data_IF_182342691173
#
_entry.id   IF_182342691173
#
_cell.length_a   1.000
_cell.length_b   1.000
_cell.length_c   1.000
_cell.angle_alpha   90.00
_cell.angle_beta   90.00
_cell.angle_gamma   90.00
#
_symmetry.space_group_name_H-M   'P 1'
#
loop_
_entity.id
_entity.type
_entity.pdbx_description
1 polymer ?
#
# COMPACT_ATOMS: atom_id res chain seq x y z
N UNK A 1 9.55 -20.36 13.13
CA UNK A 1 8.61 -20.53 14.18
C UNK A 1 8.49 -22.02 14.54
N UNK A 2 8.60 -22.55 15.34
CA UNK A 2 8.31 -23.84 15.45
C UNK A 2 6.02 -24.29 16.80
N UNK A 3 5.47 -25.35 16.10
CA UNK A 3 4.68 -25.13 16.35
C UNK A 3 4.52 -26.86 17.19
N UNK A 4 3.36 -27.12 18.23
CA UNK A 4 3.64 -28.30 19.16
C UNK A 4 2.82 -29.39 18.01
N UNK A 5 2.23 -29.11 17.06
CA UNK A 5 1.16 -29.79 15.95
C UNK A 5 1.36 -28.99 14.76
N UNK A 6 2.42 -28.93 13.96
CA UNK A 6 2.25 -27.89 12.88
C UNK A 6 3.92 -28.15 12.21
N UNK A 7 3.43 -27.79 10.93
CA UNK A 7 5.28 -27.43 10.47
C UNK A 7 5.54 -25.93 11.04
N UNK A 8 6.88 -25.68 10.77
CA UNK A 8 7.58 -23.93 11.42
C UNK A 8 6.68 -22.98 10.50
N UNK A 9 6.46 -21.73 11.03
CA UNK A 9 5.60 -20.37 10.43
C UNK A 9 7.04 -20.22 9.52
N UNK A 10 7.22 -19.89 8.40
CA UNK A 10 7.98 -19.45 7.67
C UNK A 10 7.50 -18.62 6.52
N UNK A 11 8.22 -17.01 6.63
CA UNK A 11 8.23 -15.64 5.80
C UNK A 11 9.47 -16.26 4.38
N UNK A 12 8.52 -16.30 3.13
CA UNK A 12 9.69 -16.25 2.07
C UNK A 12 9.87 -15.23 1.66
N UNK A 13 11.60 -15.22 1.08
CA UNK A 13 12.02 -13.98 0.64
C UNK A 13 12.36 -14.20 -0.55
N UNK A 14 12.67 -13.58 -2.08
CA UNK A 14 13.28 -13.38 -2.79
C UNK A 14 14.58 -12.19 -2.87
N UNK A 15 15.39 -13.25 -3.16
CA UNK A 15 16.67 -12.21 -3.56
C UNK A 15 17.10 -11.93 -5.35
N UNK A 16 17.83 -10.97 -5.63
CA UNK A 16 17.68 -10.65 -6.83
C UNK A 16 19.48 -9.77 -6.82
N UNK A 17 20.09 -10.21 -7.63
CA UNK A 17 21.52 -9.66 -7.42
C UNK A 17 22.38 -10.10 -6.05
N UNK A 18 23.72 -9.24 -6.00
CA UNK A 18 24.36 -9.72 -5.93
C UNK A 18 25.15 -8.48 -5.31
N UNK A 19 25.86 -8.66 -3.99
CA UNK A 19 26.23 -7.46 -3.03
C UNK A 19 25.33 -6.46 -1.85
N UNK A 20 25.35 -5.76 -1.53
CA UNK A 20 25.16 -4.53 -0.37
C UNK A 20 23.55 -5.16 -0.29
N UNK A 21 23.17 -4.50 0.15
CA UNK A 21 21.45 -4.54 0.93
C UNK A 21 20.84 -3.34 0.45
N UNK A 22 20.20 -3.34 -1.48
CA UNK A 22 19.88 -1.98 -1.47
C UNK A 22 18.79 -1.46 -1.49
N UNK A 23 17.82 -2.28 -1.93
CA UNK A 23 15.89 -2.44 -1.82
C UNK A 23 15.40 -3.17 -1.13
N UNK A 24 14.43 -3.27 -0.22
CA UNK A 24 13.82 -3.95 0.68
C UNK A 24 12.22 -4.01 0.00
N UNK A 25 11.52 -4.66 -0.16
CA UNK A 25 10.39 -4.95 -1.25
C UNK A 25 9.42 -5.63 -0.25
N UNK A 26 7.93 -4.85 0.27
CA UNK A 26 7.49 -6.11 1.63
C UNK A 26 6.20 -5.76 0.98
N UNK A 27 5.39 -6.92 0.64
CA UNK A 27 3.95 -7.28 0.28
C UNK A 27 2.89 -7.26 1.72
N UNK A 28 2.00 -8.39 1.28
CA UNK A 28 1.11 -8.28 2.03
C UNK A 28 1.47 -8.74 3.51
N UNK A 29 1.16 -7.41 4.15
CA UNK A 29 1.56 -7.03 5.67
C UNK A 29 0.25 -8.20 6.61
N UNK A 30 -1.07 -7.45 5.98
CA UNK A 30 -2.12 -8.41 6.38
C UNK A 30 -2.86 -10.16 5.85
N UNK A 31 -3.45 -10.70 6.04
CA UNK A 31 -4.04 -11.60 5.18
C UNK A 31 -5.22 -10.91 4.54
N UNK A 32 -5.68 -10.17 4.41
CA UNK A 32 -6.71 -9.92 3.06
C UNK A 32 -6.01 -8.94 2.21
N UNK A 33 -4.69 -8.46 2.06
CA UNK A 33 -4.01 -7.67 1.00
C UNK A 33 -3.62 -8.80 -0.08
N UNK A 34 -4.42 -9.34 -1.01
CA UNK A 34 -4.47 -10.30 -2.25
C UNK A 34 -3.67 -8.70 -3.35
N UNK A 35 -3.79 -7.86 -3.13
CA UNK A 35 -3.43 -6.74 -4.30
C UNK A 35 -2.30 -7.22 -3.73
N UNK A 36 -1.58 -6.83 -2.83
CA UNK A 36 -0.24 -6.68 -2.74
C UNK A 36 0.62 -7.93 -2.89
N UNK A 37 0.07 -8.44 -2.22
CA UNK A 37 0.55 -9.86 -2.69
C UNK A 37 1.21 -10.22 -3.91
N UNK A 38 -0.31 -10.38 -4.60
CA UNK A 38 -0.23 -9.98 -6.41
C UNK A 38 0.77 -9.49 -6.83
N UNK A 39 0.66 -8.01 -6.59
CA UNK A 39 1.90 -7.19 -7.17
C UNK A 39 3.27 -7.65 -7.04
N UNK A 40 3.44 -7.85 -5.94
CA UNK A 40 4.74 -8.57 -5.59
C UNK A 40 5.07 -9.86 -6.11
N UNK A 41 4.29 -10.46 -6.15
CA UNK A 41 4.19 -12.05 -6.81
C UNK A 41 4.71 -11.69 -8.61
N UNK A 42 3.80 -11.07 -8.88
CA UNK A 42 4.20 -10.81 -10.70
C UNK A 42 5.82 -9.71 -10.77
N UNK A 43 5.97 -9.01 -9.54
CA UNK A 43 7.71 -8.44 -9.49
C UNK A 43 8.13 -9.11 -9.13
N UNK A 44 8.51 -10.37 -8.73
CA UNK A 44 9.43 -11.37 -8.41
C UNK A 44 9.25 -12.17 -9.94
N UNK A 45 8.28 -12.28 -10.67
CA UNK A 45 8.13 -13.04 -12.63
C UNK A 45 9.62 -12.22 -13.28
N UNK A 46 9.22 -10.62 -13.20
CA UNK A 46 9.51 -9.27 -13.95
C UNK A 46 11.24 -9.30 -13.63
N UNK A 47 11.25 -9.66 -12.39
CA UNK A 47 12.99 -9.45 -11.54
C UNK A 47 13.87 -10.53 -12.03
N UNK A 48 12.77 -11.68 -12.04
CA UNK A 48 13.73 -13.08 -12.16
C UNK A 48 13.55 -12.98 -13.91
N UNK A 49 13.36 -12.20 -14.55
CA UNK A 49 14.07 -12.09 -16.18
C UNK A 49 14.58 -10.82 -16.53
N UNK A 50 14.79 -9.97 -15.37
CA UNK A 50 15.52 -8.65 -15.67
C UNK A 50 16.78 -9.20 -15.03
N UNK A 51 17.10 -10.16 -13.75
CA UNK A 51 18.09 -10.99 -13.28
C UNK A 51 18.84 -11.82 -14.39
N UNK A 52 17.94 -12.87 -15.31
CA UNK A 52 18.42 -13.18 -16.30
C UNK A 52 18.77 -12.81 -17.04
N UNK A 53 18.93 -11.47 -17.89
CA UNK A 53 18.98 -10.75 -19.16
C UNK A 53 20.47 -9.94 -18.58
N UNK A 54 20.69 -9.82 -17.07
CA UNK A 54 21.87 -9.29 -16.43
C UNK A 54 21.37 -7.74 -16.21
N UNK A 55 20.52 -7.45 -15.96
CA UNK A 55 20.30 -6.22 -16.05
C UNK A 55 19.86 -5.95 -14.33
N UNK A 56 20.28 -6.42 -13.91
CA UNK A 56 20.12 -6.18 -12.52
C UNK A 56 21.94 -5.45 -12.21
N UNK A 57 22.29 -4.08 -11.87
CA UNK A 57 23.68 -3.49 -11.11
C UNK A 57 24.53 -4.21 -10.53
N UNK A 58 25.72 -4.85 -10.91
CA UNK A 58 26.61 -5.20 -10.19
C UNK A 58 26.80 -4.67 -8.50
N UNK A 59 27.22 -4.91 -7.33
CA UNK A 59 27.04 -4.52 -6.38
C UNK A 59 26.16 -4.73 -5.77
N UNK A 60 24.32 -4.35 -6.26
CA UNK A 60 23.13 -4.05 -6.08
C UNK A 60 22.48 -5.31 -5.64
N UNK A 61 22.00 -5.49 -4.37
CA UNK A 61 20.87 -6.48 -3.96
C UNK A 61 19.52 -6.20 -3.94
N UNK A 62 18.25 -6.59 -3.94
CA UNK A 62 16.90 -6.72 -3.96
C UNK A 62 16.16 -7.76 -2.82
N UNK A 63 15.75 -7.45 -2.10
CA UNK A 63 14.82 -8.40 -1.14
C UNK A 63 13.37 -8.40 -1.96
N UNK A 64 12.49 -9.20 -2.38
CA UNK A 64 11.13 -8.95 -2.05
C UNK A 64 10.63 -10.29 -1.17
N UNK A 65 9.58 -9.51 0.08
CA UNK A 65 8.65 -10.35 0.67
C UNK A 65 7.34 -10.34 0.19
N UNK A 66 6.77 -11.05 -0.37
CA UNK A 66 5.44 -11.25 -0.78
C UNK A 66 4.38 -10.80 -0.02
N UNK A 67 4.86 -11.75 1.23
CA UNK A 67 3.52 -12.03 2.13
C UNK A 67 4.51 -12.46 3.49
N UNK A 68 4.07 -11.67 4.58
CA UNK A 68 4.35 -11.40 5.73
C UNK A 68 3.78 -11.93 6.86
N UNK A 69 2.23 -12.58 6.50
CA UNK A 69 1.03 -13.02 6.93
C UNK A 69 0.57 -14.00 6.42
N UNK A 70 1.49 -15.02 5.75
CA UNK A 70 0.39 -16.18 4.89
C UNK A 70 -0.17 -17.20 5.45
N UNK A 71 -0.26 -17.26 6.81
CA UNK A 71 -1.54 -18.33 7.32
C UNK A 71 -2.30 -17.31 7.81
N UNK A 72 -2.54 -16.04 8.01
CA UNK A 72 -3.84 -15.16 8.24
C UNK A 72 -4.56 -15.10 6.87
N UNK A 73 -3.60 -15.26 5.92
CA UNK A 73 -4.33 -15.41 4.36
C UNK A 73 -4.79 -17.04 3.67
N UNK A 74 -4.67 -17.98 4.43
CA UNK A 74 -5.13 -18.90 4.08
C UNK A 74 -6.39 -19.34 4.46
N UNK A 75 -6.71 -18.60 5.21
CA UNK A 75 -8.17 -18.54 6.15
C UNK A 75 -8.55 -17.17 6.00
N UNK A 76 -8.19 -16.23 4.69
CA UNK A 76 -9.11 -14.88 4.69
C UNK A 76 -9.02 -13.74 5.82
N UNK A 77 -8.28 -13.80 6.79
CA UNK A 77 -8.43 -13.15 7.95
C UNK A 77 -7.58 -12.31 7.90
N UNK A 78 -7.60 -10.69 7.69
CA UNK A 78 -7.08 -9.60 8.23
C UNK A 78 -5.81 -9.73 8.75
N UNK A 79 -6.17 -9.89 10.02
CA UNK A 79 -5.07 -9.95 11.53
C UNK A 79 -4.63 -11.18 11.75
N UNK A 80 -3.69 -11.19 12.35
CA UNK A 80 -2.76 -12.49 12.88
C UNK A 80 -4.07 -13.29 13.86
N UNK A 81 -4.09 -15.00 13.13
CA UNK A 81 -5.74 -15.27 13.43
C UNK A 81 -5.76 -15.87 14.70
N UNK A 82 -4.38 -15.77 15.34
CA UNK A 82 -4.80 -16.60 16.94
C UNK A 82 -5.11 -15.57 17.68
N UNK A 83 -4.44 -14.36 18.01
CA UNK A 83 -4.83 -13.59 18.53
C UNK A 83 -5.41 -12.19 18.30
N UNK A 84 -5.59 -12.28 16.85
CA UNK A 84 -6.34 -10.83 16.01
C UNK A 84 -5.22 -10.09 16.12
N UNK A 85 -4.03 -10.24 16.34
CA UNK A 85 -3.54 -8.96 16.12
C UNK A 85 -2.61 -8.25 14.83
N UNK A 86 -2.51 -7.07 14.57
CA UNK A 86 -1.94 -6.43 13.58
C UNK A 86 -0.27 -6.76 13.36
N UNK A 87 0.08 -7.39 12.96
CA UNK A 87 1.52 -7.42 12.79
C UNK A 87 2.07 -6.38 12.28
N UNK A 88 1.35 -5.64 11.18
CA UNK A 88 1.82 -3.87 10.92
C UNK A 88 2.09 -2.90 11.89
N UNK A 89 1.44 -3.82 13.23
CA UNK A 89 1.64 -2.26 14.46
C UNK A 89 2.60 -2.70 15.80
N UNK A 90 3.57 -3.60 15.19
CA UNK A 90 4.18 -4.35 16.19
C UNK A 90 5.54 -4.18 15.79
N UNK A 91 5.96 -3.42 14.97
CA UNK A 91 7.77 -2.76 15.00
C UNK A 91 7.79 -2.18 15.69
N UNK A 92 9.25 -1.94 15.79
CA UNK A 92 10.44 -2.85 15.61
C UNK A 92 9.71 -4.54 15.99
N UNK A 93 9.39 -4.77 16.72
CA UNK A 93 9.24 -5.68 17.38
C UNK A 93 9.98 -6.40 18.94
N UNK A 94 9.52 -7.62 19.50
CA UNK A 94 10.44 -8.44 20.70
C UNK A 94 10.57 -9.48 20.25
N UNK A 95 11.63 -9.49 20.38
CA UNK A 95 11.83 -11.35 19.98
C UNK A 95 11.62 -11.98 21.35
N UNK A 96 11.59 -11.46 22.33
CA UNK A 96 10.86 -12.76 23.68
C UNK A 96 9.87 -12.07 23.98
N UNK A 97 8.81 -11.53 22.93
CA UNK A 97 7.32 -11.05 23.57
C UNK A 97 6.38 -11.95 22.42
N UNK A 98 5.40 -11.39 22.89
CA UNK A 98 3.97 -12.10 21.66
C UNK A 98 4.42 -12.75 20.40
N UNK A 99 3.20 -13.96 19.98
CA UNK A 99 3.77 -14.64 18.41
C UNK A 99 3.67 -13.60 17.42
N UNK A 100 2.84 -12.06 17.73
CA UNK A 100 3.02 -11.05 16.50
C UNK A 100 4.63 -10.46 17.03
N UNK A 101 5.08 -9.82 18.19
CA UNK A 101 5.88 -9.16 18.31
C UNK A 101 7.42 -9.87 17.70
N UNK A 102 7.22 -11.51 18.55
CA UNK A 102 8.06 -12.18 17.43
C UNK A 102 8.46 -12.01 15.70
N UNK A 103 7.02 -12.49 15.57
CA UNK A 103 7.47 -12.16 14.05
C UNK A 103 7.58 -10.80 13.45
N UNK A 104 7.31 -9.71 13.92
CA UNK A 104 7.97 -8.30 13.70
C UNK A 104 8.93 -8.23 13.41
N UNK A 105 9.86 -9.12 15.21
CA UNK A 105 11.03 -8.41 15.39
C UNK A 105 12.02 -9.14 14.18
N UNK A 106 11.66 -10.25 13.70
CA UNK A 106 11.94 -11.52 13.23
C UNK A 106 12.73 -10.97 11.56
N UNK A 107 11.19 -10.35 11.04
CA UNK A 107 10.56 -9.29 9.75
C UNK A 107 12.16 -7.73 9.91
N UNK A 108 11.91 -7.58 10.89
CA UNK A 108 12.62 -6.51 11.32
C UNK A 108 13.96 -6.63 10.72
N UNK A 109 14.70 -7.31 11.50
CA UNK A 109 16.18 -8.16 11.39
C UNK A 109 16.31 -8.18 10.05
N UNK A 110 15.16 -8.84 9.42
CA UNK A 110 15.76 -9.50 8.11
C UNK A 110 16.13 -8.23 7.08
N UNK A 111 15.44 -6.98 7.60
CA UNK A 111 15.35 -6.14 6.88
C UNK A 111 16.28 -4.52 7.62
N UNK A 112 16.96 -4.93 8.09
CA UNK A 112 18.16 -3.89 8.61
C UNK A 112 18.93 -4.09 8.02
N UNK A 113 19.45 -2.68 7.81
CA UNK A 113 20.81 -1.91 6.60
C UNK A 113 20.17 -2.22 5.04
N UNK A 114 19.24 -2.52 4.76
CA UNK A 114 18.89 -1.48 3.09
C UNK A 114 18.73 0.15 3.30
N UNK A 115 18.92 0.22 1.98
CA UNK A 115 19.10 1.63 2.01
C UNK A 115 17.94 2.36 1.47
N UNK A 116 17.19 1.29 0.88
CA UNK A 116 15.66 2.00 0.18
C UNK A 116 14.76 0.84 0.61
N UNK A 117 13.17 0.73 0.97
CA UNK A 117 12.39 0.36 2.10
C UNK A 117 11.07 0.33 1.54
N UNK A 118 10.44 -0.32 0.52
CA UNK A 118 9.36 -0.05 -0.28
C UNK A 118 8.26 -1.07 0.32
N UNK A 119 7.15 -0.61 1.00
CA UNK A 119 6.16 -1.27 1.85
C UNK A 119 4.47 -1.13 0.63
N UNK A 120 4.24 -2.37 0.03
CA UNK A 120 3.25 -2.44 -0.56
C UNK A 120 1.79 -2.14 0.63
N UNK A 121 1.42 -1.27 0.72
CA UNK A 121 0.47 -0.67 2.02
C UNK A 121 -1.31 -1.23 1.79
N UNK A 122 -2.20 -1.05 2.84
CA UNK A 122 -3.54 -1.03 2.67
C UNK A 122 -3.76 -0.16 3.54
N UNK A 123 -5.23 0.26 3.24
CA UNK A 123 -6.04 1.44 4.46
C UNK A 123 -6.63 0.50 4.73
N UNK A 124 -7.31 1.04 6.01
CA UNK A 124 -8.40 0.32 6.79
C UNK A 124 -9.89 0.47 6.12
N UNK A 125 -10.01 1.61 5.31
CA UNK A 125 -11.27 1.80 5.19
C UNK A 125 -11.49 0.94 3.47
N UNK A 126 -12.67 0.14 3.05
CA UNK A 126 -12.70 -0.24 2.21
C UNK A 126 -12.98 0.70 1.09
N UNK A 127 -12.56 0.64 -0.63
CA UNK A 127 -12.30 1.31 -1.55
C UNK A 127 -11.05 1.37 -2.40
N UNK A 128 -11.33 2.13 -3.68
CA UNK A 128 -10.62 2.30 -4.39
C UNK A 128 -9.46 3.32 -4.32
N UNK A 129 -8.14 3.33 -4.10
CA UNK A 129 -7.38 4.42 -3.80
C UNK A 129 -6.38 4.80 -5.50
N UNK A 130 -6.78 6.02 -6.31
CA UNK A 130 -5.73 6.48 -6.74
C UNK A 130 -4.24 5.82 -6.39
N UNK A 131 -3.75 5.19 -7.62
CA UNK A 131 -2.35 4.68 -7.21
C UNK A 131 -1.25 5.69 -6.62
N UNK A 132 -0.60 5.84 -5.57
CA UNK A 132 -0.16 6.75 -4.52
C UNK A 132 1.66 6.54 -4.31
N UNK A 133 2.77 7.07 -3.92
CA UNK A 133 3.17 6.81 -3.13
C UNK A 133 2.98 7.46 -1.33
N UNK A 134 3.07 7.00 -0.53
CA UNK A 134 2.52 7.33 0.99
C UNK A 134 4.15 7.74 1.72
N UNK A 135 3.89 8.81 2.38
CA UNK A 135 5.48 8.68 3.57
C UNK A 135 5.02 9.75 5.10
N UNK A 136 5.43 9.68 5.90
CA UNK A 136 5.61 10.09 7.17
C UNK A 136 6.90 11.03 7.23
N UNK A 137 6.06 12.27 7.77
CA UNK A 137 6.90 13.39 8.51
C UNK A 137 7.56 13.06 9.18
N UNK A 138 8.63 12.12 9.26
CA UNK A 138 8.99 11.91 10.59
C UNK A 138 10.36 12.91 10.88
N UNK A 139 10.64 13.87 9.67
CA UNK A 139 11.94 14.73 9.16
C UNK A 139 12.49 13.61 8.43
N UNK A 140 12.42 12.64 7.98
CA UNK A 140 13.47 11.69 7.42
C UNK A 140 12.58 11.24 5.79
N UNK A 141 11.70 11.57 5.71
CA UNK A 141 11.02 11.59 4.23
C UNK A 141 11.85 12.26 3.03
N UNK A 142 12.19 11.26 2.34
CA UNK A 142 12.40 11.67 1.16
C UNK A 142 11.50 12.13 -0.26
N UNK A 143 11.05 13.81 -0.37
CA UNK A 143 10.34 13.67 -1.44
C UNK A 143 10.78 13.61 -2.89
N UNK A 144 12.33 13.56 -3.03
CA UNK A 144 12.80 13.69 -4.41
C UNK A 144 12.81 12.20 -4.60
N UNK A 145 13.16 11.11 -3.83
CA UNK A 145 13.43 10.02 -4.16
C UNK A 145 11.84 9.12 -4.57
N UNK A 146 10.72 9.38 -3.72
CA UNK A 146 9.65 9.33 -4.30
C UNK A 146 8.63 9.22 -5.60
N UNK A 147 9.13 10.66 -5.88
CA UNK A 147 8.62 10.91 -7.37
C UNK A 147 9.24 10.29 -8.19
N UNK A 148 10.38 9.77 -8.09
CA UNK A 148 11.25 8.82 -8.82
C UNK A 148 10.22 7.16 -9.55
N UNK A 149 9.28 7.05 -8.48
CA UNK A 149 8.21 6.38 -8.99
C UNK A 149 7.12 6.63 -10.14
N UNK A 150 7.40 7.61 -10.15
CA UNK A 150 6.31 8.16 -11.19
C UNK A 150 4.53 7.91 -11.32
N UNK A 151 4.49 7.38 -10.05
CA UNK A 151 3.13 7.36 -9.77
C UNK A 151 2.22 9.29 -9.75
N UNK A 152 1.18 9.30 -9.89
CA UNK A 152 0.39 10.37 -9.96
C UNK A 152 0.49 11.31 -8.89
N UNK A 153 0.47 10.57 -7.32
CA UNK A 153 0.57 11.22 -6.54
C UNK A 153 1.92 10.47 -5.34
N UNK A 154 2.43 12.27 -4.73
CA UNK A 154 3.30 11.85 -3.61
C UNK A 154 2.27 12.20 -2.38
N UNK A 155 2.45 11.65 -1.13
CA UNK A 155 1.44 12.25 -0.10
C UNK A 155 1.97 11.91 0.79
N UNK A 156 2.05 12.91 1.96
CA UNK A 156 2.90 13.48 3.22
C UNK A 156 1.71 13.12 4.27
N UNK A 157 2.05 12.54 5.41
CA UNK A 157 0.83 13.07 6.59
C UNK A 157 1.84 13.02 7.81
N UNK A 158 1.55 13.70 8.89
CA UNK A 158 2.08 13.76 10.10
C UNK A 158 1.70 12.35 11.15
N UNK A 159 2.64 11.46 11.31
CA UNK A 159 2.60 10.85 12.39
C UNK A 159 1.54 10.81 13.63
N UNK A 160 1.05 10.08 13.75
CA UNK A 160 0.17 10.10 14.93
C UNK A 160 0.76 9.03 16.13
N UNK A 161 0.17 9.00 17.46
CA UNK A 161 1.17 8.44 18.21
C UNK A 161 1.24 6.86 17.95
N UNK A 162 0.09 6.65 17.31
CA UNK A 162 -0.28 5.03 16.73
C UNK A 162 0.66 4.42 15.77
N UNK A 163 1.34 5.71 14.96
CA UNK A 163 2.06 4.96 13.60
C UNK A 163 3.20 4.69 13.88
N UNK A 164 3.69 4.80 15.19
CA UNK A 164 4.92 4.90 15.71
C UNK A 164 5.20 3.32 15.75
N UNK A 165 4.44 2.57 15.53
CA UNK A 165 4.80 0.89 16.11
C UNK A 165 4.73 0.42 14.19
N UNK A 166 4.62 1.24 12.80
CA UNK A 166 4.78 0.95 11.78
C UNK A 166 6.07 0.59 11.45
N UNK A 167 5.81 -0.75 10.21
CA UNK A 167 7.14 -0.83 9.51
C UNK A 167 7.82 0.38 8.99
N UNK A 168 7.32 1.32 8.18
CA UNK A 168 7.77 2.98 7.34
C UNK A 168 8.06 3.67 8.48
N UNK A 169 7.49 3.79 9.87
CA UNK A 169 8.20 4.60 10.51
C UNK A 169 9.54 4.23 11.33
N UNK A 170 9.59 2.70 11.53
CA UNK A 170 10.45 2.23 12.10
C UNK A 170 11.79 2.31 11.27
N UNK A 171 11.77 2.41 9.83
CA UNK A 171 12.44 1.90 8.97
C UNK A 171 13.39 3.84 8.70
N UNK A 172 12.32 4.47 8.37
CA UNK A 172 12.71 6.24 8.82
C UNK A 172 14.25 6.47 9.71
N UNK A 173 13.84 5.79 10.86
CA UNK A 173 13.93 6.20 11.93
C UNK A 173 15.62 5.11 12.05
N UNK A 174 15.67 4.13 11.42
CA UNK A 174 16.65 3.44 11.39
C UNK A 174 17.53 3.32 10.36
N UNK A 175 16.97 4.84 9.45
CA UNK A 175 18.12 5.08 8.43
C UNK A 175 17.97 4.47 6.99
N UNK A 176 16.57 3.74 6.96
CA UNK A 176 16.15 3.42 5.37
C UNK A 176 15.49 4.18 4.94
N UNK A 177 15.23 4.89 4.30
CA UNK A 177 14.52 5.81 3.25
C UNK A 177 13.31 4.70 2.75
N UNK A 178 12.27 5.28 3.36
CA UNK A 178 10.84 4.16 3.39
C UNK A 178 9.58 4.88 2.68
N UNK A 179 9.12 3.76 2.05
CA UNK A 179 8.12 4.30 1.03
C UNK A 179 6.82 3.52 0.93
N UNK A 180 5.69 3.80 1.31
CA UNK A 180 4.10 3.12 1.33
C UNK A 180 3.69 3.16 0.11
N UNK A 181 3.71 2.12 -1.17
CA UNK A 181 2.89 2.57 -2.07
C UNK A 181 1.11 1.75 -1.72
N UNK A 182 0.60 2.61 -2.22
CA UNK A 182 -1.34 2.25 -2.33
C UNK A 182 -1.36 2.36 -3.70
N UNK A 183 -2.10 1.30 -4.04
CA UNK A 183 -2.17 0.91 -5.59
C UNK A 183 -4.07 0.20 -5.09
N UNK A 184 -5.01 0.95 -5.85
CA UNK A 184 -6.36 0.24 -5.71
C UNK A 184 -7.13 -0.33 -4.88
N UNK A 185 -7.53 -1.18 -4.81
CA UNK A 185 -8.03 -1.87 -3.57
C UNK A 185 -7.13 -3.05 -2.95
N UNK A 186 -7.83 -3.45 -1.72
CA UNK A 186 -6.91 -4.01 -0.98
C UNK A 186 -7.28 -5.88 -1.52
N UNK A 187 -8.85 -6.10 -1.02
CA UNK A 187 -8.92 -7.50 -1.19
C UNK A 187 -9.35 -8.25 -2.84
N UNK A 188 -8.79 -7.22 -3.97
CA UNK A 188 -9.59 -7.25 -5.50
C UNK A 188 -7.82 -7.36 -5.93
N UNK A 189 -8.14 -8.53 -7.11
CA UNK A 189 -6.81 -7.67 -7.91
C UNK A 189 -7.63 -7.46 -9.24
N UNK A 190 -6.71 -6.16 -9.31
CA UNK A 190 -7.10 -5.08 -10.62
C UNK A 190 -5.83 -5.31 -11.49
N UNK A 191 -5.55 -6.08 -12.40
CA UNK A 191 -4.70 -6.22 -13.30
C UNK A 191 -4.14 -4.61 -13.75
N UNK A 192 -5.14 -3.78 -14.07
CA UNK A 192 -4.11 -2.50 -14.69
C UNK A 192 -3.40 -1.56 -13.47
N UNK A 193 -4.03 -1.37 -12.36
CA UNK A 193 -3.71 -0.86 -11.24
C UNK A 193 -2.17 -1.73 -10.60
N UNK A 194 -2.27 -2.86 -10.69
CA UNK A 194 -1.39 -3.31 -10.66
C UNK A 194 0.21 -3.63 -11.85
N UNK A 195 -0.09 -3.58 -12.86
CA UNK A 195 0.95 -3.18 -14.06
C UNK A 195 1.14 -2.13 -13.97
N UNK A 196 0.58 -0.79 -13.33
CA UNK A 196 1.22 0.59 -13.26
C UNK A 196 2.07 0.53 -12.32
N UNK A 197 1.52 -0.02 -11.12
CA UNK A 197 2.38 -0.29 -9.51
C UNK A 197 3.65 -1.16 -10.18
N UNK A 198 3.73 -1.90 -10.76
CA UNK A 198 4.96 -2.72 -11.08
C UNK A 198 6.30 -1.72 -11.47
N UNK A 199 5.32 -1.10 -12.88
CA UNK A 199 6.03 -0.40 -13.64
C UNK A 199 6.47 0.88 -13.01
N UNK A 200 5.75 1.27 -11.80
CA UNK A 200 6.55 2.46 -10.88
C UNK A 200 7.85 1.74 -10.11
N UNK A 201 7.58 0.83 -9.61
CA UNK A 201 8.51 0.50 -9.10
C UNK A 201 10.11 -0.36 -9.90
N UNK A 202 9.66 -1.00 -10.90
CA UNK A 202 10.78 -0.92 -11.78
C UNK A 202 11.38 0.78 -12.67
N UNK A 203 10.49 1.43 -12.64
CA UNK A 203 10.97 2.71 -12.82
C UNK A 203 12.20 3.18 -11.65
N UNK A 204 11.98 2.84 -10.33
CA UNK A 204 12.15 3.60 -9.47
C UNK A 204 13.61 2.99 -9.23
N UNK A 205 13.36 1.57 -9.50
CA UNK A 205 15.22 0.78 -9.43
C UNK A 205 15.82 1.09 -10.63
N UNK A 206 15.34 1.74 -11.79
CA UNK A 206 16.10 1.83 -12.56
C UNK A 206 16.78 3.66 -12.81
N UNK A 207 15.61 4.37 -12.04
CA UNK A 207 16.24 5.84 -11.83
C UNK A 207 17.22 5.64 -10.20
N UNK A 208 17.77 4.95 -9.37
CA UNK A 208 18.17 4.88 -8.76
C UNK A 208 19.59 4.13 -8.74
N UNK A 209 19.49 3.62 -10.29
CA UNK A 209 20.80 2.88 -10.58
C UNK A 209 20.90 1.59 -10.31
N UNK A 210 19.77 0.70 -9.28
CA UNK A 210 19.70 -0.60 -9.26
C UNK A 210 19.53 -1.83 -10.61
N UNK A 211 18.83 -1.05 -11.25
CA UNK A 211 18.21 -2.03 -12.51
C UNK A 211 18.51 -1.36 -13.51
N UNK A 212 19.08 -1.39 -14.61
CA UNK A 212 19.13 -1.06 -16.10
C UNK A 212 18.20 -1.59 -16.87
N UNK A 213 17.38 -1.98 -16.45
CA UNK A 213 15.95 -2.09 -17.64
C UNK A 213 15.00 -0.96 -17.64
N UNK A 214 14.68 -0.64 -18.96
CA UNK A 214 13.89 0.61 -19.00
C UNK A 214 12.23 0.18 -19.32
N UNK A 215 11.22 1.18 -18.16
CA UNK A 215 10.27 0.92 -18.83
C UNK A 215 9.46 1.53 -19.64
N UNK A 216 9.09 1.27 -20.50
CA UNK A 216 8.21 1.45 -22.02
C UNK A 216 7.03 2.62 -21.27
N UNK A 217 6.61 2.83 -20.00
CA UNK A 217 5.06 3.83 -19.91
C UNK A 217 6.14 4.95 -19.07
N UNK A 218 5.88 6.08 -19.38
CA UNK A 218 6.98 7.50 -19.22
C UNK A 218 6.43 7.72 -17.58
N UNK A 219 5.43 7.86 -17.22
CA UNK A 219 4.85 7.48 -15.61
C UNK A 219 4.34 8.99 -15.44
N UNK A 220 4.34 9.76 -14.18
CA UNK A 220 3.54 10.90 -13.93
C UNK A 220 4.06 11.59 -13.49
N UNK A 221 4.02 12.68 -13.69
CA UNK A 221 4.68 14.14 -12.89
C UNK A 221 4.23 13.95 -11.63
N UNK A 222 4.45 13.83 -10.32
CA UNK A 222 3.59 13.38 -9.33
C UNK A 222 3.15 14.60 -8.67
N UNK A 223 2.01 14.79 -8.13
CA UNK A 223 1.50 15.53 -7.73
C UNK A 223 2.73 15.51 -5.91
N UNK A 224 2.21 16.85 -5.90
CA UNK A 224 2.61 16.57 -3.74
C UNK A 224 1.50 16.89 -3.20
N UNK A 225 0.95 16.10 -2.24
CA UNK A 225 -0.18 16.54 -1.65
C UNK A 225 0.11 16.25 0.20
N UNK A 226 -0.64 16.67 1.12
CA UNK A 226 -0.60 16.76 2.24
C UNK A 226 -2.05 15.85 2.60
N UNK A 227 -2.14 14.53 3.33
CA UNK A 227 -2.92 13.62 3.35
C UNK A 227 -4.34 14.77 4.04
N UNK A 228 -3.86 15.58 4.64
CA UNK A 228 -4.90 16.35 5.55
C UNK A 228 -5.90 17.51 5.13
N UNK A 229 -5.13 17.66 3.60
CA UNK A 229 -5.70 19.09 2.29
C UNK A 229 -7.29 18.18 1.54
N UNK A 230 -7.09 16.56 1.63
CA UNK A 230 -8.18 15.93 1.35
C UNK A 230 -9.49 16.22 1.88
N UNK A 231 -9.93 16.34 0.89
CA UNK A 231 -11.82 17.20 1.23
C UNK A 231 -12.22 15.61 1.57
N UNK A 232 -12.68 15.40 2.73
CA UNK A 232 -13.57 13.68 3.05
C UNK A 232 -15.19 14.30 2.63
N UNK A 233 -15.65 13.26 1.94
CA UNK A 233 -16.95 13.58 1.93
C UNK A 233 -17.57 12.33 2.52
N UNK A 234 -18.52 12.44 3.61
CA UNK A 234 -19.51 11.24 4.37
C UNK A 234 -20.87 11.24 4.05
N UNK A 235 -21.31 10.04 4.54
CA UNK A 235 -22.43 9.68 4.09
C UNK A 235 -23.56 10.55 5.65
N UNK A 236 -24.66 10.86 4.75
CA UNK A 236 -25.25 11.50 6.02
C UNK A 236 -26.60 10.53 6.00
N UNK A 237 -26.62 9.42 5.19
CA UNK A 237 -27.53 8.37 5.85
C UNK A 237 -26.88 6.99 5.88
N UNK A 238 -27.15 5.74 6.04
CA UNK A 238 -27.03 4.47 6.19
C UNK A 238 -27.93 4.05 5.23
N UNK A 239 -27.43 3.44 4.12
CA UNK A 239 -28.35 2.15 2.90
C UNK A 239 -27.35 1.90 2.33
N UNK A 240 -28.05 1.34 0.73
CA UNK A 240 -27.44 0.74 -0.08
C UNK A 240 -26.47 1.94 -1.36
N UNK A 241 -25.43 1.39 -0.87
CA UNK A 241 -24.26 2.82 -1.61
C UNK A 241 -24.67 2.15 -3.37
N UNK A 242 -24.92 3.13 -3.79
CA UNK A 242 -24.47 2.96 -5.16
C UNK A 242 -23.90 3.99 -5.84
N UNK A 243 -22.66 3.91 -6.28
CA UNK A 243 -21.05 4.23 -6.88
C UNK A 243 -21.38 4.56 -8.29
N UNK A 244 -21.42 6.09 -8.62
CA UNK A 244 -21.69 6.76 -10.01
C UNK A 244 -19.55 6.94 -10.29
N UNK A 245 -19.25 7.56 -9.65
CA UNK A 245 -17.57 8.14 -10.02
C UNK A 245 -17.21 7.27 -8.95
N UNK A 246 -15.86 6.59 -9.66
CA UNK A 246 -14.53 6.19 -9.16
C UNK A 246 -13.41 6.53 -9.22
N UNK A 247 -12.56 6.08 -8.18
CA UNK A 247 -10.98 6.88 -8.30
C UNK A 247 -10.16 7.13 -9.48
N UNK A 248 -10.08 7.99 -9.57
CA UNK A 248 -9.42 9.00 -10.56
C UNK A 248 -9.82 9.55 -11.68
N UNK A 249 -11.37 9.88 -11.47
CA UNK A 249 -12.09 10.13 -12.10
C UNK A 249 -11.92 12.08 -11.52
N UNK A 250 -12.31 12.71 -12.79
CA UNK A 250 -11.98 14.36 -12.61
C UNK A 250 -13.41 14.75 -12.30
N UNK A 251 -14.17 15.73 -11.25
CA UNK A 251 -15.10 15.95 -10.99
C UNK A 251 -15.29 17.60 -11.05
N UNK A 252 -16.36 18.03 -11.43
CA UNK A 252 -16.54 19.09 -10.95
C UNK A 252 -17.66 19.48 -9.95
N UNK A 253 -18.07 20.56 -8.92
CA UNK A 253 -18.35 21.20 -8.24
C UNK A 253 -20.08 20.33 -8.52
N UNK A 254 -20.62 20.16 -7.48
CA UNK A 254 -22.67 19.44 -8.03
C UNK A 254 -22.60 18.33 -8.47
N UNK A 255 -21.30 17.54 -9.21
CA UNK A 255 -21.44 16.62 -9.66
C UNK A 255 -21.94 15.21 -8.61
N UNK A 256 -22.92 14.98 -9.24
CA UNK A 256 -23.28 13.04 -8.47
C UNK A 256 -22.10 12.17 -8.68
N UNK A 257 -21.76 11.64 -7.07
CA UNK A 257 -20.78 11.04 -6.95
C UNK A 257 -21.06 9.86 -6.41
N UNK A 258 -22.21 9.60 -5.66
CA UNK A 258 -22.88 8.41 -5.53
C UNK A 258 -24.45 8.55 -4.84
N UNK A 259 -25.18 7.64 -4.93
CA UNK A 259 -26.47 7.77 -4.23
C UNK A 259 -26.68 6.73 -2.85
N UNK A 260 -27.33 6.97 -2.22
CA UNK A 260 -27.91 6.01 -0.99
C UNK A 260 -29.48 5.49 -0.99
N UNK A 261 -29.03 4.45 -0.82
CA UNK A 261 -30.88 4.32 -1.67
C UNK A 261 -31.74 3.42 -0.29
N UNK A 262 -32.67 3.53 0.17
CA UNK A 262 -33.36 2.57 0.96
C UNK A 262 -33.36 0.88 0.78
N UNK A 263 -32.66 0.20 1.88
CA UNK A 263 -32.69 -1.09 1.63
C UNK A 263 -34.14 -1.64 0.91
N UNK A 264 -35.23 -1.59 1.31
CA UNK A 264 -36.38 -2.03 0.96
C UNK A 264 -37.32 -2.01 -0.39
N UNK A 265 -37.13 -0.71 -0.53
CA UNK A 265 -37.65 -0.05 -1.91
C UNK A 265 -36.94 0.51 -2.97
N UNK A 266 -35.62 0.72 -2.61
CA UNK A 266 -34.69 1.58 -3.70
C UNK A 266 -35.04 2.96 -3.63
N UNK A 267 -36.16 3.61 -2.68
CA UNK A 267 -36.43 4.69 -2.69
C UNK A 267 -34.92 5.57 -2.31
N UNK A 268 -34.29 6.65 -3.04
CA UNK A 268 -33.14 7.48 -2.99
C UNK A 268 -33.25 7.86 -1.41
N UNK A 269 -32.54 8.08 -0.35
CA UNK A 269 -32.08 8.42 1.02
C UNK A 269 -31.13 9.68 0.79
N UNK A 270 -30.00 9.44 -0.34
CA UNK A 270 -29.28 10.62 -0.79
C UNK A 270 -28.75 10.66 -1.79
N UNK A 271 -28.35 12.14 -2.00
CA UNK A 271 -27.46 12.23 -3.27
C UNK A 271 -26.69 12.74 -2.71
N UNK A 272 -25.29 12.12 -3.46
CA UNK A 272 -23.99 12.61 -2.65
C UNK A 272 -23.37 13.64 -4.01
N UNK A 273 -23.57 14.52 -3.43
CA UNK A 273 -22.77 15.51 -4.41
C UNK A 273 -21.26 16.04 -4.14
N UNK A 274 -20.45 16.34 -5.77
CA UNK A 274 -18.91 16.86 -5.54
C UNK A 274 -18.74 18.38 -4.52
N UNK A 275 -18.55 18.83 -3.25
CA UNK A 275 -18.49 20.11 -2.63
C UNK A 275 -17.37 21.17 -3.95
N UNK A 276 -16.39 20.54 -4.29
CA UNK A 276 -15.31 21.31 -4.76
C UNK A 276 -14.85 20.21 -6.12
N UNK A 277 -14.62 20.97 -6.84
CA UNK A 277 -14.00 20.47 -8.49
C UNK A 277 -12.54 19.72 -7.83
N UNK A 278 -12.41 18.59 -8.66
CA UNK A 278 -11.00 18.30 -8.10
C UNK A 278 -11.11 16.45 -8.92
N UNK A 279 -9.96 16.00 -8.87
CA UNK A 279 -9.66 14.20 -8.81
C UNK A 279 -10.46 13.39 -7.64
N UNK A 280 -11.24 12.56 -7.67
CA UNK A 280 -11.41 11.59 -6.68
C UNK A 280 -10.32 10.52 -6.31
N UNK A 281 -9.61 10.98 -5.32
CA UNK A 281 -8.65 10.04 -4.92
C UNK A 281 -9.02 9.26 -4.20
N UNK A 282 -10.22 8.92 -3.39
CA UNK A 282 -10.30 7.76 -2.78
C UNK A 282 -12.21 7.20 -3.38
N UNK A 283 -12.35 6.67 -3.05
CA UNK A 283 -13.48 5.86 -3.71
C UNK A 283 -14.44 4.53 -2.88
N UNK A 284 -15.19 5.03 -2.09
CA UNK A 284 -15.99 3.66 -1.39
C UNK A 284 -16.67 2.37 -2.29
N UNK A 285 -16.09 1.40 -1.89
CA UNK A 285 -16.46 0.27 -3.22
C UNK A 285 -17.46 -0.77 -2.24
N UNK A 286 -17.71 -0.38 -0.86
CA UNK A 286 -18.71 -1.75 -0.72
C UNK A 286 -20.26 -1.68 -0.68
N UNK A 287 -20.96 -1.94 -1.00
CA UNK A 287 -22.25 -2.62 -1.33
C UNK A 287 -23.34 -1.49 -0.06
N UNK A 288 -22.61 -1.39 0.91
CA UNK A 288 -23.49 -0.58 1.75
C UNK A 288 -22.71 0.49 2.55
N UNK A 289 -22.91 2.18 2.63
CA UNK A 289 -22.70 2.96 3.46
C UNK A 289 -23.30 3.00 4.54
N UNK A 290 -22.54 2.91 5.56
CA UNK A 290 -23.26 3.61 6.96
C UNK A 290 -22.78 5.28 7.50
N UNK A 291 -23.79 5.69 7.95
CA UNK A 291 -23.88 6.78 8.55
C UNK A 291 -22.39 7.78 9.37
N UNK A 292 -21.61 8.85 8.54
CA UNK A 292 -20.81 9.27 9.01
C UNK A 292 -19.46 8.43 8.65
N UNK A 293 -19.39 7.39 7.57
CA UNK A 293 -18.24 6.73 7.45
C UNK A 293 -18.18 7.50 5.75
N UNK A 294 -16.66 7.98 5.93
CA UNK A 294 -16.11 8.57 4.66
C UNK A 294 -16.14 7.85 3.25
N UNK A 295 -16.74 8.03 2.57
CA UNK A 295 -17.57 7.42 1.12
C UNK A 295 -16.72 8.33 -0.63
N UNK A 296 -16.18 9.29 -0.06
CA UNK A 296 -15.31 9.73 -0.67
C UNK A 296 -14.29 10.90 -0.23
N UNK A 297 -12.60 10.88 -1.08
CA UNK A 297 -11.79 12.09 -0.83
C UNK A 297 -11.60 12.47 -2.10
N UNK A 298 -11.90 14.15 -1.87
CA UNK A 298 -11.25 14.56 -3.51
C UNK A 298 -10.17 15.43 -3.21
N UNK A 299 -8.85 15.26 -4.41
CA UNK A 299 -7.84 16.33 -4.12
C UNK A 299 -8.19 17.58 -4.97
N UNK A 300 -8.27 18.85 -4.61
CA UNK A 300 -8.65 19.75 -5.45
C UNK A 300 -7.44 20.01 -6.54
N UNK A 301 -7.71 20.54 -7.19
CA UNK A 301 -6.88 21.00 -8.75
C UNK A 301 -6.70 22.28 -8.33
#
# INVERSE_FOLDING_TARGET
MSSPYRDEFRINGYWFGEGEKTVAIVGAMRGDEIQQQYICARLIQRLTEIEAEGKIAQGKRILVIPSCNPFSMNVARRFWTMDNTDINRMFPGYDKGETTQRIAAAIFKCLEGFEFGIQMASFYIPGDFVPHVRMLKTGYEDIADARLFGLPFVTTRIPLPYDTTLLNYNWQLWNTKAFSIYAGQTNHVEHSTSDQTIDSILRFLNKIGVSRYEVRSIGYESILMEEEELINIRAHRAGIFYRVVGAGQNVHKGDTLARILAPYDCSMLEEVKAPESGVVFFAHNRPLALEHNVIYRIQRL
#
